data_IF_515928296899
#
_entry.id   IF_515928296899
#
_cell.length_a   1.000
_cell.length_b   1.000
_cell.length_c   1.000
_cell.angle_alpha   90.00
_cell.angle_beta   90.00
_cell.angle_gamma   90.00
#
_symmetry.space_group_name_H-M   'P 1'
#
loop_
_entity.id
_entity.type
_entity.pdbx_description
1 polymer ?
#
# COMPACT_ATOMS: atom_id res chain seq x y z
N UNK A 1 -58.31 26.42 9.25
CA UNK A 1 -58.56 25.39 8.93
C UNK A 1 -58.89 24.48 7.69
N UNK A 2 -57.75 23.70 6.70
CA UNK A 2 -57.24 23.33 5.79
C UNK A 2 -56.00 22.80 5.34
N UNK A 3 -55.53 21.61 5.66
CA UNK A 3 -54.91 20.31 5.32
C UNK A 3 -53.54 20.27 4.68
N UNK A 4 -52.58 20.19 5.29
CA UNK A 4 -51.31 19.58 4.94
C UNK A 4 -51.72 18.42 4.33
N UNK A 5 -50.96 18.57 2.94
CA UNK A 5 -50.94 17.53 2.16
C UNK A 5 -48.80 17.37 1.85
N UNK A 6 -49.16 16.13 3.05
CA UNK A 6 -47.51 15.69 3.36
C UNK A 6 -47.46 14.81 1.80
N UNK A 7 -46.54 15.47 1.13
CA UNK A 7 -45.53 14.13 0.34
C UNK A 7 -44.94 13.24 0.33
N UNK A 8 -46.02 12.15 0.21
CA UNK A 8 -45.37 10.59 0.40
C UNK A 8 -44.78 9.98 -0.37
N UNK A 9 -43.68 9.83 0.17
CA UNK A 9 -42.20 9.72 -0.84
C UNK A 9 -42.75 8.17 -0.97
N UNK A 10 -43.05 7.21 -1.73
CA UNK A 10 -43.40 6.25 -1.65
C UNK A 10 -42.37 5.52 -2.31
N UNK A 11 -41.84 4.37 -1.47
CA UNK A 11 -40.59 3.64 -1.40
C UNK A 11 -40.90 2.38 -2.15
N UNK A 12 -40.76 2.25 -3.47
CA UNK A 12 -41.30 1.32 -4.23
C UNK A 12 -40.66 -0.19 -3.53
N UNK A 13 -41.69 -1.02 -3.58
CA UNK A 13 -40.70 -2.73 -3.18
C UNK A 13 -40.15 -2.76 -4.39
N UNK A 14 -38.74 -3.53 -3.95
CA UNK A 14 -38.70 -4.11 -5.64
C UNK A 14 -38.41 -5.53 -5.84
N UNK A 15 -39.09 -5.59 -7.43
CA UNK A 15 -40.12 -6.78 -7.58
C UNK A 15 -38.89 -7.83 -7.65
N UNK A 16 -39.41 -9.43 -7.48
CA UNK A 16 -38.43 -10.36 -7.19
C UNK A 16 -37.38 -10.53 -8.70
N UNK A 17 -37.84 -10.27 -9.87
CA UNK A 17 -36.84 -10.06 -10.66
C UNK A 17 -35.81 -9.08 -10.74
N UNK A 18 -36.15 -7.86 -9.90
CA UNK A 18 -35.27 -6.85 -9.51
C UNK A 18 -34.44 -7.44 -8.67
N UNK A 19 -34.59 -8.04 -7.39
CA UNK A 19 -33.64 -8.89 -6.36
C UNK A 19 -33.06 -9.72 -7.19
N UNK A 20 -33.59 -10.81 -8.02
CA UNK A 20 -32.63 -11.37 -8.61
C UNK A 20 -31.80 -10.76 -9.54
N UNK A 21 -32.06 -10.09 -10.44
CA UNK A 21 -30.58 -9.43 -11.68
C UNK A 21 -30.01 -8.48 -10.46
N UNK A 22 -30.19 -7.54 -9.49
CA UNK A 22 -29.39 -7.30 -8.56
C UNK A 22 -28.65 -7.81 -7.90
N UNK A 23 -28.94 -9.23 -7.15
CA UNK A 23 -28.03 -10.39 -6.71
C UNK A 23 -26.88 -10.78 -7.89
N UNK A 24 -27.64 -11.27 -8.95
CA UNK A 24 -26.74 -11.11 -10.03
C UNK A 24 -25.22 -10.15 -10.48
N UNK A 25 -25.74 -9.08 -10.00
CA UNK A 25 -25.12 -7.80 -10.98
C UNK A 25 -24.08 -7.90 -9.48
N UNK A 26 -24.70 -8.16 -8.27
CA UNK A 26 -23.98 -7.64 -6.77
C UNK A 26 -22.75 -9.01 -6.96
N UNK A 27 -23.28 -10.36 -7.52
CA UNK A 27 -22.02 -11.21 -7.18
C UNK A 27 -21.17 -11.06 -8.26
N UNK A 28 -21.34 -10.30 -9.52
CA UNK A 28 -20.14 -10.07 -10.48
C UNK A 28 -19.26 -8.93 -10.14
N UNK A 29 -19.88 -8.11 -9.26
CA UNK A 29 -19.44 -6.38 -8.60
C UNK A 29 -18.73 -6.70 -7.16
N UNK A 30 -18.85 -7.89 -6.96
CA UNK A 30 -18.77 -8.31 -4.63
C UNK A 30 -16.98 -7.15 -4.75
N UNK A 31 -15.75 -7.33 -5.12
CA UNK A 31 -15.41 -6.12 -5.65
C UNK A 31 -15.52 -4.78 -4.72
N UNK A 32 -15.74 -4.35 -6.14
CA UNK A 32 -16.32 -2.77 -6.03
C UNK A 32 -17.18 -2.76 -5.26
N UNK A 33 -18.09 -3.65 -4.70
CA UNK A 33 -18.92 -2.77 -3.55
C UNK A 33 -18.60 -3.08 -2.26
N UNK A 34 -17.41 -3.90 -1.94
CA UNK A 34 -16.97 -4.32 -0.98
C UNK A 34 -16.22 -2.78 -0.93
N UNK A 35 -15.28 -2.37 -1.69
CA UNK A 35 -14.85 -1.03 -1.48
C UNK A 35 -15.48 0.29 -1.43
N UNK A 36 -16.37 0.28 -2.03
CA UNK A 36 -17.58 1.19 -1.77
C UNK A 36 -18.76 1.13 -0.11
N UNK A 37 -18.72 0.01 -0.06
CA UNK A 37 -19.08 0.05 1.28
C UNK A 37 -17.77 0.41 2.15
N UNK A 38 -16.89 0.30 2.53
CA UNK A 38 -15.50 0.83 3.36
C UNK A 38 -15.58 2.32 2.98
N UNK A 39 -15.67 2.68 1.81
CA UNK A 39 -15.70 3.98 1.47
C UNK A 39 -16.61 4.84 2.32
N UNK A 40 -18.14 4.34 2.03
CA UNK A 40 -19.33 5.04 2.14
C UNK A 40 -19.58 5.18 4.26
N UNK A 41 -18.44 3.69 4.80
CA UNK A 41 -18.73 3.72 6.04
C UNK A 41 -17.56 4.82 6.85
N UNK A 42 -16.61 4.64 6.08
CA UNK A 42 -15.17 5.51 6.48
C UNK A 42 -15.44 7.13 6.94
N UNK A 43 -16.56 7.39 5.01
CA UNK A 43 -17.39 9.10 5.39
C UNK A 43 -18.18 9.22 6.26
N UNK A 44 -18.95 8.65 6.86
CA UNK A 44 -20.06 8.43 8.02
C UNK A 44 -19.08 8.71 9.13
N UNK A 45 -18.04 7.48 9.64
CA UNK A 45 -17.61 7.80 10.71
C UNK A 45 -17.07 8.94 10.71
N UNK A 46 -16.26 9.58 9.62
CA UNK A 46 -15.42 11.09 9.87
C UNK A 46 -16.84 12.17 9.68
N UNK A 47 -17.50 11.90 9.59
CA UNK A 47 -18.45 12.95 9.63
C UNK A 47 -19.61 12.94 10.71
N UNK A 48 -19.68 11.78 11.09
CA UNK A 48 -20.59 11.62 12.06
C UNK A 48 -20.44 11.31 13.78
N UNK A 49 -19.23 10.75 13.61
CA UNK A 49 -18.60 9.94 14.97
C UNK A 49 -17.27 10.33 15.27
N UNK A 50 -16.21 10.68 14.78
CA UNK A 50 -14.86 11.02 14.45
C UNK A 50 -14.50 11.54 15.94
N UNK A 51 -13.99 12.01 16.99
CA UNK A 51 -13.83 12.48 17.93
C UNK A 51 -12.49 13.47 17.24
N UNK A 52 -11.95 15.00 17.79
CA UNK A 52 -10.21 15.10 17.52
C UNK A 52 -9.13 13.67 17.45
N UNK A 53 -9.08 12.85 18.60
CA UNK A 53 -8.11 11.87 18.48
C UNK A 53 -8.18 11.02 17.62
N UNK A 54 -9.87 10.30 17.09
CA UNK A 54 -9.81 9.89 15.79
C UNK A 54 -9.42 10.20 14.94
N UNK A 55 -9.38 11.61 14.93
CA UNK A 55 -9.10 12.29 12.86
C UNK A 55 -7.82 12.43 13.35
N UNK A 56 -7.07 12.68 14.30
CA UNK A 56 -5.25 12.71 14.71
C UNK A 56 -4.38 11.31 14.10
N UNK A 57 -5.04 10.25 14.35
CA UNK A 57 -4.38 8.70 14.20
C UNK A 57 -5.26 8.72 13.05
N UNK A 58 -6.31 9.08 11.90
CA UNK A 58 -6.81 8.83 10.64
C UNK A 58 -5.84 9.45 10.08
N UNK A 59 -5.39 10.91 10.09
CA UNK A 59 -3.92 11.75 9.86
C UNK A 59 -3.11 10.91 9.56
N UNK A 60 -1.71 10.25 10.42
CA UNK A 60 -1.06 9.92 10.66
C UNK A 60 -1.09 8.15 9.92
N UNK A 61 -2.55 7.46 9.68
CA UNK A 61 -2.56 6.48 8.76
C UNK A 61 -2.53 6.91 7.21
N UNK A 62 -3.01 8.03 6.85
CA UNK A 62 -2.98 8.45 5.83
C UNK A 62 -1.95 9.07 5.22
N UNK A 63 -1.21 9.59 6.20
CA UNK A 63 0.11 10.07 5.83
C UNK A 63 0.75 8.97 5.54
N UNK A 64 1.31 8.03 6.59
CA UNK A 64 1.46 6.74 6.51
C UNK A 64 1.03 6.06 4.71
N UNK A 65 0.07 5.66 4.33
CA UNK A 65 -0.70 4.87 3.52
C UNK A 65 -0.02 5.61 2.02
N UNK A 66 -0.07 7.17 1.95
CA UNK A 66 0.59 8.11 1.02
C UNK A 66 1.58 8.22 0.82
N UNK A 67 2.68 7.63 2.13
CA UNK A 67 3.82 7.52 1.50
C UNK A 67 3.85 6.09 0.63
N UNK A 68 3.57 5.00 1.63
CA UNK A 68 3.62 3.55 0.76
C UNK A 68 3.24 3.93 -0.69
N UNK A 69 2.18 4.31 -0.82
CA UNK A 69 2.04 4.47 -2.62
C UNK A 69 2.66 4.93 -3.27
N UNK A 70 2.99 6.40 -3.00
CA UNK A 70 3.92 6.84 -3.41
C UNK A 70 5.52 5.91 -3.98
N UNK A 71 6.04 5.51 -2.74
CA UNK A 71 7.18 4.23 -3.50
C UNK A 71 6.62 3.31 -4.41
N UNK A 72 5.97 2.69 -3.51
CA UNK A 72 5.29 2.05 -4.98
C UNK A 72 4.97 2.24 -6.22
N UNK A 73 4.82 3.54 -6.59
CA UNK A 73 4.11 4.12 -8.12
C UNK A 73 5.64 4.31 -8.98
N UNK A 74 7.11 4.42 -8.03
CA UNK A 74 8.19 4.69 -8.37
C UNK A 74 9.00 3.01 -8.65
N UNK A 75 8.44 2.01 -7.93
CA UNK A 75 8.83 0.59 -8.33
C UNK A 75 9.10 0.32 -10.11
N UNK A 76 8.53 1.08 -11.21
CA UNK A 76 8.60 0.49 -12.36
C UNK A 76 9.47 1.47 -13.30
N UNK A 77 10.35 2.24 -11.88
CA UNK A 77 11.49 3.04 -12.89
C UNK A 77 12.57 2.39 -12.56
N UNK A 78 12.71 1.77 -11.16
CA UNK A 78 13.74 1.12 -10.41
C UNK A 78 13.98 -0.64 -11.09
N UNK A 79 12.60 -1.01 -11.53
CA UNK A 79 12.44 -2.22 -12.48
C UNK A 79 12.90 -2.32 -13.86
N UNK A 80 12.78 -1.37 -14.57
CA UNK A 80 12.94 -0.82 -15.52
C UNK A 80 14.90 -0.31 -15.44
N UNK A 81 14.79 0.28 -14.67
CA UNK A 81 16.67 0.57 -14.60
C UNK A 81 17.30 -1.20 -14.59
N UNK A 82 16.62 -2.03 -13.72
CA UNK A 82 17.69 -3.17 -13.46
C UNK A 82 18.05 -4.16 -14.52
N UNK A 83 16.44 -4.28 -15.45
CA UNK A 83 16.57 -4.99 -16.74
C UNK A 83 17.02 -4.17 -17.51
N UNK A 84 17.36 -3.06 -17.69
CA UNK A 84 17.99 -1.91 -18.60
C UNK A 84 19.53 -2.24 -18.65
N UNK A 85 20.35 -2.65 -17.18
CA UNK A 85 21.86 -2.55 -16.64
C UNK A 85 22.22 -3.65 -16.46
N UNK A 86 21.07 -4.82 -16.33
CA UNK A 86 21.47 -6.47 -16.11
C UNK A 86 22.35 -6.68 -15.10
N UNK A 87 21.38 -6.25 -13.82
CA UNK A 87 21.52 -5.79 -12.40
C UNK A 87 20.75 -6.34 -11.79
N UNK A 88 20.26 -7.47 -11.75
CA UNK A 88 18.97 -8.16 -10.74
C UNK A 88 20.05 -8.99 -9.80
N UNK A 89 21.30 -9.34 -10.31
CA UNK A 89 22.34 -9.90 -9.03
C UNK A 89 22.39 -9.16 -7.83
N UNK A 90 22.51 -8.12 -8.13
CA UNK A 90 22.94 -6.84 -7.20
C UNK A 90 21.86 -5.56 -7.03
N UNK A 91 20.99 -5.95 -7.28
CA UNK A 91 19.66 -5.15 -6.81
C UNK A 91 18.06 -6.04 -6.51
N UNK A 92 17.94 -6.42 -5.46
CA UNK A 92 16.69 -6.52 -5.23
C UNK A 92 15.62 -5.96 -4.85
N UNK A 93 14.44 -6.00 -5.28
CA UNK A 93 13.45 -5.35 -4.81
C UNK A 93 12.48 -6.27 -3.51
N UNK A 94 12.06 -5.70 -2.43
CA UNK A 94 11.43 -6.90 -1.45
C UNK A 94 10.30 -6.07 -1.50
N UNK A 95 8.95 -6.86 -2.14
CA UNK A 95 7.62 -5.83 -2.39
C UNK A 95 7.58 -5.40 -0.61
N UNK A 96 7.83 -6.18 0.33
CA UNK A 96 7.72 -6.27 1.91
C UNK A 96 8.73 -6.61 2.51
N UNK A 97 8.74 -5.24 3.54
CA UNK A 97 10.45 -5.77 4.44
C UNK A 97 9.96 -7.22 4.89
N UNK A 98 9.06 -7.49 5.77
CA UNK A 98 8.81 -8.91 6.18
C UNK A 98 9.08 -9.66 4.75
N UNK A 99 9.52 -9.74 3.56
CA UNK A 99 9.68 -10.98 3.01
C UNK A 99 11.06 -10.78 2.74
N UNK A 100 11.74 -9.93 3.40
CA UNK A 100 13.66 -10.06 3.28
C UNK A 100 13.56 -10.51 4.39
N UNK A 101 12.89 -10.78 5.11
CA UNK A 101 13.25 -11.25 6.77
C UNK A 101 12.83 -12.76 6.62
N UNK A 102 11.70 -13.12 6.08
CA UNK A 102 11.51 -14.43 5.47
C UNK A 102 12.42 -14.90 4.85
N UNK A 103 12.96 -14.24 3.67
CA UNK A 103 14.10 -14.65 3.02
C UNK A 103 15.03 -15.34 3.58
N UNK A 104 15.74 -14.20 4.31
CA UNK A 104 16.61 -14.53 5.55
C UNK A 104 17.18 -15.50 6.68
N UNK A 105 15.71 -15.80 6.97
CA UNK A 105 16.00 -16.61 8.13
C UNK A 105 15.91 -18.24 7.61
N UNK A 106 15.18 -18.55 5.87
CA UNK A 106 15.66 -19.56 5.05
C UNK A 106 16.73 -19.54 4.78
N UNK A 107 17.96 -18.73 4.93
CA UNK A 107 19.22 -18.80 4.60
C UNK A 107 19.64 -19.63 5.57
N UNK A 108 19.47 -19.17 6.66
CA UNK A 108 20.43 -19.46 8.46
C UNK A 108 19.50 -18.87 9.21
N UNK A 109 19.46 -20.56 9.79
CA UNK A 109 18.57 -20.66 11.39
C UNK A 109 19.85 -20.11 12.62
N UNK A 110 20.86 -19.84 12.17
CA UNK A 110 21.70 -20.16 13.48
C UNK A 110 21.63 -18.34 13.68
N UNK A 111 21.75 -17.68 12.61
CA UNK A 111 21.97 -15.87 13.00
C UNK A 111 20.33 -15.32 13.50
N UNK A 112 20.27 -14.79 14.50
CA UNK A 112 19.02 -14.11 15.00
C UNK A 112 18.86 -12.86 13.91
N UNK A 113 17.99 -13.42 12.66
CA UNK A 113 17.29 -12.51 11.96
C UNK A 113 16.26 -11.77 12.22
N UNK A 114 15.63 -11.75 13.23
CA UNK A 114 14.69 -11.19 14.06
C UNK A 114 14.90 -9.62 14.81
N UNK A 115 15.91 -10.41 15.52
CA UNK A 115 16.64 -9.00 16.47
C UNK A 115 17.29 -7.76 15.04
N UNK A 116 18.09 -8.47 13.70
CA UNK A 116 18.69 -7.77 13.50
C UNK A 116 17.86 -6.95 12.93
N UNK A 117 16.44 -7.54 12.25
CA UNK A 117 15.72 -6.71 10.88
C UNK A 117 14.93 -5.71 12.17
N UNK A 118 14.46 -5.80 13.42
CA UNK A 118 13.96 -4.76 14.01
C UNK A 118 14.92 -3.77 14.47
N UNK A 119 16.00 -3.99 14.57
CA UNK A 119 17.53 -2.68 14.55
C UNK A 119 17.89 -2.48 13.46
N UNK A 120 17.93 -2.95 12.02
CA UNK A 120 18.02 -2.46 10.98
C UNK A 120 17.23 -2.11 9.87
N UNK A 121 15.69 -2.69 10.02
CA UNK A 121 14.77 -2.37 8.61
C UNK A 121 13.43 -1.50 9.36
N UNK A 122 13.00 -2.48 10.66
CA UNK A 122 11.78 -1.95 10.87
C UNK A 122 11.93 -0.25 11.36
N UNK A 123 13.40 0.50 11.96
CA UNK A 123 13.12 1.41 12.13
C UNK A 123 12.87 2.30 11.27
N UNK A 124 13.04 2.28 10.03
CA UNK A 124 13.53 3.13 8.59
C UNK A 124 12.62 3.17 7.95
N UNK A 125 11.50 1.62 7.82
CA UNK A 125 10.47 1.49 6.81
C UNK A 125 9.38 1.07 6.96
N UNK A 126 8.54 1.48 6.54
CA UNK A 126 6.66 0.75 6.96
C UNK A 126 6.74 -0.38 6.63
N UNK A 127 5.57 -1.17 7.33
CA UNK A 127 5.55 -2.40 7.08
C UNK A 127 4.76 -2.92 5.73
N UNK A 128 4.46 -1.80 4.71
CA UNK A 128 3.74 -2.09 3.78
C UNK A 128 4.70 -1.74 2.78
N UNK A 129 5.44 -0.71 3.06
CA UNK A 129 6.39 -0.01 2.20
C UNK A 129 7.61 -1.18 1.10
N UNK A 130 8.15 -0.90 0.42
CA UNK A 130 8.86 -1.53 -0.55
C UNK A 130 10.44 -1.34 -0.30
N UNK A 131 11.53 -2.78 -0.16
CA UNK A 131 12.84 -2.68 0.43
C UNK A 131 13.82 -2.95 -0.76
N UNK A 132 14.40 -1.70 -1.34
CA UNK A 132 15.56 -1.64 -2.13
C UNK A 132 16.78 -2.28 -1.98
N UNK A 133 17.35 -3.71 -2.09
CA UNK A 133 18.38 -3.69 -1.44
C UNK A 133 19.45 -4.10 -2.66
N UNK A 134 20.33 -3.53 -2.10
CA UNK A 134 21.44 -2.90 -3.35
C UNK A 134 22.88 -4.11 -2.73
N UNK A 135 23.59 -5.06 -3.10
CA UNK A 135 23.91 -6.12 -3.22
C UNK A 135 25.46 -5.75 -3.24
N UNK A 136 26.72 -5.54 -2.80
CA UNK A 136 28.10 -5.62 -3.19
C UNK A 136 28.24 -7.29 -2.37
N UNK A 137 30.23 -6.95 -3.10
CA UNK A 137 31.33 -8.07 -2.38
C UNK A 137 30.81 -8.42 -1.10
N UNK A 138 30.74 -7.76 -0.20
CA UNK A 138 31.08 -7.89 1.31
C UNK A 138 29.74 -7.16 1.66
N UNK A 139 28.72 -6.62 1.56
CA UNK A 139 27.55 -5.99 2.59
C UNK A 139 26.32 -5.65 1.51
N UNK A 140 25.09 -6.01 2.11
CA UNK A 140 24.09 -5.51 1.53
C UNK A 140 23.62 -3.88 2.21
N UNK A 141 22.98 -3.21 1.36
CA UNK A 141 22.12 -2.00 1.88
C UNK A 141 20.95 -1.69 1.40
N UNK A 142 20.27 -1.02 2.31
CA UNK A 142 18.96 -1.33 2.30
C UNK A 142 18.53 0.48 2.17
N UNK A 143 17.40 0.20 1.11
CA UNK A 143 17.04 1.98 1.46
C UNK A 143 15.45 2.11 0.44
N UNK A 144 14.73 2.93 0.69
CA UNK A 144 13.72 3.61 -0.14
C UNK A 144 13.67 3.26 -1.81
N UNK A 145 12.65 3.29 -2.20
CA UNK A 145 12.44 3.53 -4.10
C UNK A 145 13.21 4.99 -4.34
N UNK A 146 12.56 6.02 -3.66
CA UNK A 146 13.44 7.32 -3.43
C UNK A 146 14.80 7.32 -3.52
N UNK A 147 15.17 6.70 -2.20
CA UNK A 147 16.81 6.82 -2.27
C UNK A 147 17.60 5.76 -3.00
N UNK A 148 16.76 4.91 -3.76
CA UNK A 148 17.52 4.26 -4.65
C UNK A 148 17.50 4.49 -6.01
N UNK A 149 16.44 5.55 -5.96
CA UNK A 149 16.72 6.62 -7.93
C UNK A 149 17.43 7.22 -7.22
N UNK A 150 17.27 8.31 -6.25
CA UNK A 150 18.81 8.96 -6.29
C UNK A 150 19.73 8.86 -6.01
N UNK A 151 20.17 7.39 -5.65
CA UNK A 151 21.59 6.71 -6.13
C UNK A 151 21.50 6.30 -7.18
N UNK A 152 21.15 5.77 -8.21
CA UNK A 152 20.63 5.52 -9.50
C UNK A 152 21.33 6.13 -10.59
N UNK A 153 20.39 7.93 -10.13
CA UNK A 153 20.77 8.97 -11.41
C UNK A 153 22.03 9.37 -10.71
N UNK A 154 22.40 9.50 -9.48
CA UNK A 154 24.11 10.13 -9.52
C UNK A 154 25.24 9.07 -9.75
N UNK A 155 24.73 7.50 -10.08
CA UNK A 155 25.65 6.99 -11.02
C UNK A 155 25.99 6.94 -11.96
N UNK A 156 24.62 7.08 -12.56
CA UNK A 156 24.43 7.74 -14.48
C UNK A 156 25.43 8.97 -14.47
N UNK A 157 25.29 10.06 -13.40
CA UNK A 157 26.29 11.21 -14.12
C UNK A 157 27.48 11.37 -14.25
N UNK A 158 28.17 10.51 -12.69
CA UNK A 158 29.59 10.08 -12.51
C UNK A 158 30.06 9.01 -13.44
N UNK A 159 29.46 8.34 -13.99
CA UNK A 159 29.84 7.62 -15.55
C UNK A 159 29.88 8.01 -16.91
N UNK A 160 28.91 9.59 -17.07
CA UNK A 160 29.26 10.30 -18.14
C UNK A 160 30.36 11.52 -18.01
N UNK A 161 31.27 11.43 -17.05
CA UNK A 161 31.90 12.67 -16.86
C UNK A 161 33.41 11.77 -17.25
#
# INVERSE_FOLDING_TARGET
>A
MALKQEGSVRVMAQTAAQKRAQQKYNAKHKEQRKLMSYRNTARVFIRSYASNDDLAELQELMMSRTLVNREREQLPTIESYITQHDLADKLIIWDRPEELLTARQKTDEETDWQDWFDQTITPHFNRDEPVIEFKTANQSKYYSCTQAIAILDWQRQGAQS
#
